data_IF_602113295150
#
_entry.id   IF_602113295150
#
_cell.length_a   1.000
_cell.length_b   1.000
_cell.length_c   1.000
_cell.angle_alpha   90.00
_cell.angle_beta   90.00
_cell.angle_gamma   90.00
#
_symmetry.space_group_name_H-M   'P 1'
#
loop_
_entity.id
_entity.type
_entity.pdbx_description
1 polymer ?
#
# COMPACT_ATOMS: atom_id res chain seq x y z
N UNK A 1 15.49 16.18 7.86
CA UNK A 1 15.68 15.01 7.24
C UNK A 1 16.28 14.57 6.12
N UNK A 2 16.94 13.67 5.83
CA UNK A 2 17.68 13.84 4.01
C UNK A 2 16.75 12.89 3.41
N UNK A 3 16.50 13.30 2.71
CA UNK A 3 15.69 12.77 1.63
C UNK A 3 16.22 11.74 0.53
N UNK A 4 17.11 11.63 0.50
CA UNK A 4 17.86 10.45 -0.29
C UNK A 4 19.04 10.28 0.79
N UNK A 5 19.75 8.83 0.27
CA UNK A 5 20.64 8.02 1.02
C UNK A 5 21.71 8.27 0.12
N UNK A 6 22.41 9.57 0.20
CA UNK A 6 23.30 9.47 -0.96
C UNK A 6 25.12 8.86 -0.83
N UNK A 7 24.64 8.14 0.54
CA UNK A 7 26.16 7.43 0.05
C UNK A 7 25.93 5.82 -0.04
N UNK A 8 24.45 5.43 -0.12
CA UNK A 8 23.88 4.31 -1.39
C UNK A 8 24.37 4.78 -2.58
N UNK A 9 23.67 5.99 -2.88
CA UNK A 9 23.82 6.48 -4.30
C UNK A 9 25.39 6.16 -5.05
N UNK A 10 25.99 6.92 -3.98
CA UNK A 10 27.32 7.04 -4.69
C UNK A 10 28.09 5.72 -4.60
N UNK A 11 27.95 4.88 -3.59
CA UNK A 11 28.57 3.26 -3.83
C UNK A 11 27.62 2.22 -4.65
N UNK A 12 26.61 2.97 -5.23
CA UNK A 12 26.03 2.14 -6.57
C UNK A 12 26.77 3.24 -7.89
N UNK A 13 26.56 3.91 -7.74
CA UNK A 13 27.17 4.56 -9.37
C UNK A 13 28.64 3.87 -9.00
N UNK A 14 29.77 3.99 -7.88
CA UNK A 14 30.81 3.29 -8.20
C UNK A 14 31.20 2.10 -8.61
N UNK A 15 29.75 1.29 -8.15
CA UNK A 15 29.66 -0.11 -8.75
C UNK A 15 29.27 -0.02 -9.92
N UNK A 16 28.38 0.28 -10.30
CA UNK A 16 28.07 0.77 -12.19
C UNK A 16 29.07 0.95 -12.76
N UNK A 17 29.96 1.90 -12.41
CA UNK A 17 31.35 2.53 -12.99
C UNK A 17 32.28 1.21 -13.10
N UNK A 18 32.50 0.33 -12.18
CA UNK A 18 33.44 -0.45 -12.51
C UNK A 18 33.05 -1.74 -12.86
N UNK A 19 31.50 -1.41 -13.56
CA UNK A 19 30.95 -2.54 -14.16
C UNK A 19 31.34 -2.34 -15.80
N UNK A 20 30.74 -0.83 -16.00
CA UNK A 20 30.89 -0.58 -16.95
C UNK A 20 32.84 -0.66 -18.10
N UNK A 21 33.56 0.06 -16.88
CA UNK A 21 34.80 -0.64 -17.15
C UNK A 21 35.28 -1.80 -17.51
N UNK A 22 34.87 -2.63 -16.95
CA UNK A 22 35.21 -4.27 -17.05
C UNK A 22 33.96 -4.88 -18.37
N UNK A 23 33.11 -4.07 -18.54
CA UNK A 23 32.25 -4.33 -20.35
C UNK A 23 32.80 -4.01 -21.16
N UNK A 24 33.12 -2.77 -20.95
CA UNK A 24 33.18 -1.63 -22.21
C UNK A 24 34.91 -1.54 -22.28
N UNK A 25 35.84 -1.88 -21.47
CA UNK A 25 37.01 -1.29 -21.50
C UNK A 25 37.28 -0.02 -20.78
N UNK A 26 38.42 0.60 -20.68
CA UNK A 26 39.05 2.15 -20.22
C UNK A 26 38.82 2.71 -18.16
N UNK A 27 38.72 3.12 -17.73
CA UNK A 27 38.59 4.14 -16.49
C UNK A 27 37.40 3.82 -15.31
N UNK A 28 37.46 2.83 -14.43
CA UNK A 28 36.39 3.52 -13.54
C UNK A 28 35.77 5.29 -13.69
N UNK A 29 36.90 5.93 -13.35
CA UNK A 29 36.75 7.54 -13.13
C UNK A 29 36.16 8.26 -14.82
N UNK A 30 35.77 7.27 -15.69
CA UNK A 30 35.03 7.72 -16.50
C UNK A 30 34.17 7.78 -16.83
N UNK A 31 33.68 6.75 -16.27
CA UNK A 31 31.96 5.84 -16.36
C UNK A 31 31.49 6.77 -15.37
N UNK A 32 32.45 7.35 -14.11
CA UNK A 32 31.30 7.73 -12.61
C UNK A 32 30.96 8.76 -12.58
N UNK A 33 30.64 9.58 -13.61
CA UNK A 33 30.07 10.65 -13.90
C UNK A 33 28.65 10.80 -14.26
N UNK A 34 28.36 9.76 -15.20
CA UNK A 34 27.47 8.75 -16.44
C UNK A 34 26.46 8.41 -15.67
N UNK A 35 27.16 7.26 -14.33
CA UNK A 35 26.57 6.16 -13.54
C UNK A 35 25.99 6.72 -11.94
N UNK A 36 26.60 7.83 -12.19
CA UNK A 36 26.16 8.64 -11.11
C UNK A 36 24.96 9.88 -11.47
N UNK A 37 24.73 9.96 -12.13
CA UNK A 37 23.30 10.67 -12.91
C UNK A 37 22.26 10.09 -13.20
N UNK A 38 22.42 8.59 -13.59
CA UNK A 38 21.47 7.45 -13.73
C UNK A 38 21.04 6.98 -12.36
N UNK A 39 22.07 6.85 -11.33
CA UNK A 39 22.11 6.31 -9.80
C UNK A 39 20.79 7.75 -9.03
N UNK A 40 21.02 8.93 -9.41
CA UNK A 40 20.54 9.65 -8.97
C UNK A 40 18.91 10.28 -9.56
N UNK A 41 18.97 9.64 -10.56
CA UNK A 41 17.67 9.77 -11.60
C UNK A 41 16.95 8.42 -11.14
N UNK A 42 17.17 7.75 -10.35
CA UNK A 42 16.93 6.59 -10.14
C UNK A 42 16.05 6.56 -8.55
N UNK A 43 17.00 7.44 -7.73
CA UNK A 43 16.47 7.67 -6.40
C UNK A 43 15.43 8.61 -6.46
N UNK A 44 15.64 9.61 -7.45
CA UNK A 44 14.22 10.51 -7.82
C UNK A 44 13.06 9.43 -7.83
N UNK A 45 13.01 9.26 -9.16
CA UNK A 45 11.98 8.13 -9.40
C UNK A 45 11.25 7.36 -8.27
N UNK A 46 12.28 6.81 -7.36
CA UNK A 46 12.17 6.03 -6.36
C UNK A 46 11.05 6.72 -5.17
N UNK A 47 11.68 8.05 -4.74
CA UNK A 47 11.22 8.39 -3.55
C UNK A 47 9.95 9.32 -4.62
N UNK A 48 9.85 9.50 -5.91
CA UNK A 48 8.57 10.27 -6.32
C UNK A 48 7.30 8.39 -6.39
N UNK A 49 7.40 7.86 -6.51
CA UNK A 49 7.04 6.78 -6.32
C UNK A 49 6.49 6.29 -4.92
N UNK A 50 7.23 6.05 -3.61
CA UNK A 50 7.22 6.53 -2.15
C UNK A 50 6.23 7.27 -2.59
N UNK A 51 6.24 8.49 -2.93
CA UNK A 51 5.24 9.19 -2.28
C UNK A 51 3.99 9.10 -3.23
N UNK A 52 3.77 8.46 -4.04
CA UNK A 52 2.50 7.80 -4.89
C UNK A 52 1.98 6.46 -4.56
N UNK A 53 2.53 6.13 -3.43
CA UNK A 53 2.23 5.05 -3.55
C UNK A 53 1.25 4.82 -1.80
N UNK A 54 1.05 5.76 -1.02
CA UNK A 54 -0.07 6.06 -0.34
C UNK A 54 -1.51 7.18 -0.84
N UNK A 55 -0.72 7.68 -1.86
CA UNK A 55 -2.18 7.73 -2.85
C UNK A 55 -2.45 6.55 -3.64
N UNK A 56 -2.19 5.66 -4.07
CA UNK A 56 -2.59 4.91 -4.84
C UNK A 56 -3.61 3.99 -4.09
N UNK A 57 -3.11 3.86 -2.83
CA UNK A 57 -3.38 2.97 -1.49
C UNK A 57 -4.43 3.48 -0.88
N UNK A 58 -4.48 4.83 -0.74
CA UNK A 58 -5.98 5.54 -0.27
C UNK A 58 -7.42 5.49 -1.42
N UNK A 59 -6.92 5.50 -2.54
CA UNK A 59 -7.51 5.40 -4.11
C UNK A 59 -7.85 3.39 -4.10
N UNK A 60 -7.32 2.95 -3.82
CA UNK A 60 -7.77 1.63 -4.06
C UNK A 60 -8.90 1.30 -2.28
N UNK A 61 -8.45 1.46 -1.62
CA UNK A 61 -9.70 1.44 -0.53
C UNK A 61 -11.03 2.41 -0.47
N UNK A 62 -10.63 3.77 -0.66
CA UNK A 62 -11.90 4.38 -1.31
C UNK A 62 -12.82 3.61 -2.33
N UNK A 63 -12.52 2.94 -3.40
CA UNK A 63 -13.26 2.42 -4.38
C UNK A 63 -13.71 0.83 -3.45
N UNK A 64 -13.15 0.46 -3.21
CA UNK A 64 -13.36 -0.67 -2.02
C UNK A 64 -14.67 -0.42 -0.55
N UNK A 65 -14.77 0.70 -0.43
CA UNK A 65 -15.72 1.09 -0.07
C UNK A 65 -16.93 1.64 -0.57
N UNK A 66 -16.45 1.74 -1.66
CA UNK A 66 -17.85 2.11 -2.38
C UNK A 66 -18.63 1.02 -3.40
N UNK A 67 -17.45 -0.26 -3.17
CA UNK A 67 -18.03 -1.57 -3.95
C UNK A 67 -18.71 -2.53 -1.91
N UNK A 68 -18.02 -2.55 -1.30
CA UNK A 68 -18.38 -3.73 -0.11
C UNK A 68 -19.93 -3.25 0.17
N UNK A 69 -21.55 -3.63 -0.12
CA UNK A 69 -22.68 -3.74 0.33
C UNK A 69 -22.90 -4.36 1.35
N UNK A 70 -22.55 -5.81 1.74
CA UNK A 70 -22.39 -6.49 2.93
C UNK A 70 -21.21 -7.36 3.68
N UNK A 71 -21.30 -8.55 4.59
CA UNK A 71 -20.52 -9.43 4.96
C UNK A 71 -21.35 -10.75 4.78
N UNK A 72 -20.69 -11.66 4.28
CA UNK A 72 -21.19 -12.57 4.30
C UNK A 72 -21.85 -13.63 5.69
N UNK A 73 -23.37 -13.87 5.86
CA UNK A 73 -24.23 -14.14 7.04
C UNK A 73 -22.99 -15.27 7.63
N UNK A 74 -22.66 -16.08 6.84
CA UNK A 74 -22.04 -17.88 7.74
C UNK A 74 -20.73 -16.46 9.06
N UNK A 75 -20.06 -15.90 8.00
CA UNK A 75 -18.81 -15.29 9.01
C UNK A 75 -19.73 -14.21 10.08
N UNK A 76 -20.54 -13.63 9.74
CA UNK A 76 -21.05 -13.07 10.86
C UNK A 76 -21.15 -13.46 12.51
N UNK A 77 -22.41 -14.77 11.72
CA UNK A 77 -23.01 -15.73 13.16
C UNK A 77 -21.86 -16.49 14.20
N UNK A 78 -20.47 -16.37 13.26
CA UNK A 78 -19.65 -17.59 13.62
C UNK A 78 -18.69 -16.70 14.83
N UNK A 79 -18.60 -15.05 14.11
CA UNK A 79 -17.83 -14.22 14.79
C UNK A 79 -17.90 -13.04 15.49
N UNK A 80 -19.16 -12.66 15.47
CA UNK A 80 -19.68 -11.70 16.68
C UNK A 80 -21.10 -12.45 17.58
N UNK A 81 -20.91 -11.72 18.11
CA UNK A 81 -22.17 -11.97 19.47
C UNK A 81 -23.69 -11.48 18.82
N UNK A 82 -24.87 -11.84 19.09
CA UNK A 82 -26.14 -11.50 18.83
C UNK A 82 -26.32 -10.03 18.38
N UNK A 83 -26.12 -8.99 18.84
CA UNK A 83 -25.95 -7.61 18.83
C UNK A 83 -25.14 -7.20 17.95
N UNK A 84 -24.21 -7.08 17.72
CA UNK A 84 -23.02 -7.07 16.86
C UNK A 84 -23.31 -7.73 15.48
N UNK A 85 -23.71 -9.29 15.74
CA UNK A 85 -23.92 -9.74 13.89
C UNK A 85 -25.59 -8.69 13.35
N UNK A 86 -26.47 -8.25 14.67
CA UNK A 86 -27.42 -7.90 14.07
C UNK A 86 -27.67 -6.04 13.29
N UNK A 87 -26.68 -5.37 13.86
CA UNK A 87 -25.80 -4.32 13.71
C UNK A 87 -24.94 -4.40 12.28
N UNK A 88 -23.99 -5.53 12.04
CA UNK A 88 -23.68 -5.43 11.05
C UNK A 88 -25.02 -6.27 10.03
N UNK A 89 -26.00 -7.43 10.03
CA UNK A 89 -27.14 -7.96 9.26
C UNK A 89 -27.80 -6.47 8.62
N UNK A 90 -27.60 -5.26 9.63
CA UNK A 90 -28.78 -4.07 9.58
C UNK A 90 -28.02 -2.62 9.09
N UNK A 91 -26.63 -3.03 8.85
CA UNK A 91 -26.14 -1.63 8.17
C UNK A 91 -26.61 -0.70 7.38
N UNK A 92 -26.24 1.01 7.53
CA UNK A 92 -27.05 1.61 6.87
C UNK A 92 -25.91 1.99 5.42
N UNK A 93 -24.61 1.43 6.35
CA UNK A 93 -23.46 1.63 4.78
C UNK A 93 -21.75 1.24 5.84
N UNK A 94 -21.34 0.88 4.83
CA UNK A 94 -20.05 -0.02 5.14
C UNK A 94 -18.53 1.13 4.78
N UNK A 95 -17.96 1.35 5.89
CA UNK A 95 -16.58 2.69 5.64
C UNK A 95 -15.33 1.52 5.66
N UNK A 96 -14.55 1.26 4.34
CA UNK A 96 -12.98 0.75 4.47
C UNK A 96 -12.18 1.60 5.11
N UNK A 97 -11.75 1.66 6.63
CA UNK A 97 -10.88 2.03 7.00
C UNK A 97 -9.10 1.82 6.40
N UNK A 98 -8.30 0.55 6.52
CA UNK A 98 -7.85 -0.48 6.32
C UNK A 98 -7.75 -1.27 4.96
N UNK A 99 -7.11 -1.61 4.38
CA UNK A 99 -6.66 -3.11 3.74
C UNK A 99 -5.53 -3.38 3.71
N UNK A 100 -5.51 -4.82 4.05
CA UNK A 100 -4.14 -5.79 3.79
C UNK A 100 -4.60 -6.31 2.62
N UNK A 101 -3.54 -7.31 2.26
CA UNK A 101 -3.64 -8.27 1.19
C UNK A 101 -4.83 -9.11 0.93
N UNK A 102 -5.09 -9.73 2.58
CA UNK A 102 -6.45 -10.68 2.49
C UNK A 102 -7.38 -10.50 3.38
N UNK A 103 -7.70 -9.23 3.73
CA UNK A 103 -8.42 -8.34 5.02
C UNK A 103 -8.87 -6.82 4.37
N UNK A 104 -10.20 -6.53 4.78
CA UNK A 104 -10.43 -5.25 5.09
C UNK A 104 -10.66 -4.83 6.71
N UNK A 105 -10.44 -3.91 7.23
CA UNK A 105 -10.71 -3.00 8.07
C UNK A 105 -12.07 -2.38 7.87
N UNK A 106 -13.07 -2.84 8.61
CA UNK A 106 -14.57 -1.91 8.21
C UNK A 106 -14.87 -1.55 9.28
N UNK A 107 -15.14 -0.43 9.33
CA UNK A 107 -16.53 0.46 9.93
C UNK A 107 -17.86 0.65 9.75
N UNK A 108 -18.53 -0.67 10.05
CA UNK A 108 -20.24 -0.65 10.50
C UNK A 108 -20.94 0.26 10.68
N UNK A 109 -21.48 1.19 9.36
CA UNK A 109 -22.50 2.54 10.40
C UNK A 109 -23.91 1.96 10.07
N UNK A 110 -24.29 2.23 11.94
CA UNK A 110 -25.72 1.89 11.74
C UNK A 110 -26.22 2.92 13.10
N UNK A 111 -27.25 3.86 12.42
CA UNK A 111 -27.75 5.33 12.87
C UNK A 111 -28.30 4.91 13.98
N UNK A 112 -28.68 3.46 14.26
CA UNK A 112 -29.96 3.32 15.47
C UNK A 112 -28.80 2.66 16.19
N UNK A 113 -27.66 1.65 15.75
CA UNK A 113 -27.48 0.70 16.86
C UNK A 113 -25.55 1.46 17.79
N UNK A 114 -25.17 2.30 16.85
CA UNK A 114 -24.16 3.08 17.01
C UNK A 114 -23.12 2.16 15.57
N UNK A 115 -21.93 2.56 15.44
CA UNK A 115 -20.61 2.40 15.06
C UNK A 115 -19.87 0.79 15.37
N UNK A 116 -19.88 -0.13 14.83
CA UNK A 116 -18.57 -1.06 14.89
C UNK A 116 -17.40 -0.89 14.11
N UNK A 117 -16.47 -1.19 14.13
CA UNK A 117 -15.13 -1.80 13.55
C UNK A 117 -14.73 -3.25 13.21
N UNK A 118 -14.73 -3.21 12.63
CA UNK A 118 -14.12 -5.01 12.28
C UNK A 118 -12.95 -5.29 11.34
N UNK A 119 -12.24 -6.80 11.26
CA UNK A 119 -11.57 -7.18 10.60
C UNK A 119 -12.42 -8.29 9.25
N UNK A 120 -13.06 -7.88 8.09
CA UNK A 120 -13.31 -9.41 7.40
C UNK A 120 -12.48 -9.11 6.24
N UNK A 121 -12.75 -10.44 6.06
CA UNK A 121 -11.35 -11.41 5.50
C UNK A 121 -12.65 -10.86 3.54
N UNK A 122 -11.39 -10.35 2.57
CA UNK A 122 -11.79 -10.05 1.42
C UNK A 122 -12.85 -11.10 0.32
N UNK A 123 -12.65 -12.36 1.02
CA UNK A 123 -13.49 -13.28 0.87
C UNK A 123 -14.96 -13.09 1.22
N UNK A 124 -14.91 -12.74 2.64
CA UNK A 124 -16.19 -12.60 2.92
C UNK A 124 -17.02 -11.12 2.92
N UNK A 125 -16.40 -10.39 1.95
CA UNK A 125 -16.83 -9.12 1.87
C UNK A 125 -17.59 -9.15 0.42
N UNK A 126 -18.70 -8.63 0.33
CA UNK A 126 -19.86 -8.72 -1.12
C UNK A 126 -19.52 -7.52 -1.18
N UNK A 127 -19.36 -7.12 -2.72
CA UNK A 127 -19.57 -5.78 -3.36
C UNK A 127 -20.96 -6.24 -4.07
#
# INVERSE_FOLDING_TARGET
>A
MRKFDVKQIMTNAWVAAANAAYFHGGKKAEYFAECLKAEWAFAKRMAAAAVAAPAQKAARVAKAAAEITSIKRWFVKKNFNAAEAFVIETNDWIEVLEETAKAYKLRVHNAKLGNITTWAPKSCCIA
#
